data_IF_820447309855
#
_entry.id   IF_820447309855
#
_cell.length_a   1.000
_cell.length_b   1.000
_cell.length_c   1.000
_cell.angle_alpha   90.00
_cell.angle_beta   90.00
_cell.angle_gamma   90.00
#
_symmetry.space_group_name_H-M   'P 1'
#
loop_
_entity.id
_entity.type
_entity.pdbx_description
1 polymer ?
#
# COMPACT_ATOMS: atom_id res chain seq x y z
N UNK A 1 -17.99 -2.94 21.24
CA UNK A 1 -16.76 -4.16 20.90
C UNK A 1 -15.70 -3.74 22.14
N UNK A 2 -15.30 -2.48 21.81
CA UNK A 2 -13.58 -1.94 23.18
C UNK A 2 -14.24 -2.22 24.38
N UNK A 3 -15.51 -2.00 24.79
CA UNK A 3 -15.88 -2.04 26.11
C UNK A 3 -15.68 -3.28 26.52
N UNK A 4 -16.58 -4.58 25.97
CA UNK A 4 -16.47 -5.70 26.16
C UNK A 4 -14.62 -6.02 26.35
N UNK A 5 -14.38 -5.33 25.29
CA UNK A 5 -12.38 -6.27 25.47
C UNK A 5 -12.18 -5.52 26.67
N UNK A 6 -12.30 -4.53 27.05
CA UNK A 6 -11.64 -3.78 28.11
C UNK A 6 -12.07 -4.10 29.67
N UNK A 7 -13.13 -4.99 29.14
CA UNK A 7 -13.68 -5.63 30.86
C UNK A 7 -13.02 -6.67 30.76
N UNK A 8 -13.55 -7.71 29.46
CA UNK A 8 -12.24 -8.92 29.64
C UNK A 8 -11.02 -8.39 30.27
N UNK A 9 -9.93 -7.86 29.42
CA UNK A 9 -8.91 -7.26 30.14
C UNK A 9 -8.57 -7.61 31.49
N UNK A 10 -9.23 -6.38 32.14
CA UNK A 10 -10.29 -5.66 33.69
C UNK A 10 -9.95 -7.42 34.53
N UNK A 11 -10.84 -8.31 34.50
CA UNK A 11 -11.18 -9.53 33.88
C UNK A 11 -9.92 -9.90 34.81
N UNK A 12 -9.13 -10.35 33.41
CA UNK A 12 -8.53 -11.00 33.28
C UNK A 12 -7.02 -10.66 34.51
N UNK A 13 -6.58 -9.59 34.37
CA UNK A 13 -5.84 -8.92 35.37
C UNK A 13 -6.28 -8.97 36.76
N UNK A 14 -7.27 -9.02 37.15
CA UNK A 14 -7.81 -9.24 38.32
C UNK A 14 -7.79 -10.82 38.93
N UNK A 15 -8.19 -12.10 37.31
CA UNK A 15 -8.02 -13.34 37.81
C UNK A 15 -6.60 -13.96 38.07
N UNK A 16 -5.91 -13.29 37.55
CA UNK A 16 -4.15 -13.86 37.79
C UNK A 16 -4.09 -15.37 36.89
N UNK A 17 -5.17 -15.64 36.23
CA UNK A 17 -5.37 -17.44 35.32
C UNK A 17 -4.70 -16.37 33.81
N UNK A 18 -3.27 -16.84 33.71
CA UNK A 18 -2.51 -17.25 32.16
C UNK A 18 -3.48 -17.92 31.53
N UNK A 19 -4.11 -17.25 30.58
CA UNK A 19 -4.68 -18.07 29.47
C UNK A 19 -4.25 -17.92 27.69
N UNK A 20 -4.07 -19.32 27.64
CA UNK A 20 -3.39 -18.67 26.18
C UNK A 20 -3.99 -17.77 25.34
N UNK A 21 -5.39 -17.01 25.33
CA UNK A 21 -6.46 -16.13 24.92
C UNK A 21 -6.16 -14.90 25.07
N UNK A 22 -5.21 -14.68 26.16
CA UNK A 22 -4.73 -13.47 26.46
C UNK A 22 -3.71 -12.23 25.78
N UNK A 23 -2.74 -12.47 25.05
CA UNK A 23 -2.33 -11.97 24.23
C UNK A 23 -3.26 -11.99 23.10
N UNK A 24 -3.71 -12.34 22.45
CA UNK A 24 -4.60 -12.21 21.22
C UNK A 24 -5.72 -11.01 21.80
N UNK A 25 -6.50 -10.81 22.91
CA UNK A 25 -7.20 -10.24 23.85
C UNK A 25 -6.26 -8.62 23.17
N UNK A 26 -5.11 -9.12 23.78
CA UNK A 26 -3.97 -7.49 23.95
C UNK A 26 -3.95 -6.90 23.07
N UNK A 27 -3.64 -8.00 21.52
CA UNK A 27 -3.55 -7.43 20.69
C UNK A 27 -4.57 -6.49 19.39
N UNK A 28 -5.92 -7.97 19.95
CA UNK A 28 -6.50 -7.20 19.50
C UNK A 28 -7.26 -5.34 20.20
N UNK A 29 -7.11 -5.54 21.15
CA UNK A 29 -6.54 -4.12 21.74
C UNK A 29 -5.96 -3.11 21.12
N UNK A 30 -5.10 -3.76 21.14
CA UNK A 30 -3.86 -2.99 20.53
C UNK A 30 -4.52 -2.45 19.10
N UNK A 31 -4.87 -2.97 18.35
CA UNK A 31 -5.81 -2.94 16.63
C UNK A 31 -6.66 -2.01 16.81
N UNK A 32 -7.71 -2.19 17.87
CA UNK A 32 -9.04 -0.71 17.83
C UNK A 32 -8.29 0.45 18.17
N UNK A 33 -7.23 0.81 19.59
CA UNK A 33 -7.19 1.75 19.50
C UNK A 33 -6.23 2.26 18.75
N UNK A 34 -5.16 1.46 17.72
CA UNK A 34 -4.53 1.86 16.62
C UNK A 34 -6.31 2.20 15.53
N UNK A 35 -6.83 1.82 15.04
CA UNK A 35 -7.88 2.37 14.32
C UNK A 35 -8.46 3.17 14.68
N UNK A 36 -9.04 3.72 15.83
CA UNK A 36 -9.37 4.91 16.27
C UNK A 36 -8.62 6.09 16.91
N UNK A 37 -7.03 5.42 16.31
CA UNK A 37 -6.71 6.86 15.97
C UNK A 37 -5.89 6.99 17.51
N UNK A 38 -6.05 6.28 18.41
CA UNK A 38 -5.41 6.57 19.89
C UNK A 38 -4.17 5.65 19.57
N UNK A 39 -2.75 6.28 19.17
CA UNK A 39 -1.62 5.68 18.98
C UNK A 39 -0.77 5.15 20.02
N UNK A 40 -0.98 6.36 21.16
CA UNK A 40 -0.20 6.20 21.97
C UNK A 40 -0.75 5.12 23.10
N UNK A 41 -2.37 4.68 23.37
CA UNK A 41 -2.32 3.32 23.67
C UNK A 41 -2.48 2.43 22.88
N UNK A 42 -2.75 2.25 22.02
CA UNK A 42 -2.32 0.94 20.91
C UNK A 42 -0.59 0.66 20.64
N UNK A 43 0.23 1.60 21.16
CA UNK A 43 1.71 1.77 21.17
C UNK A 43 1.83 0.61 23.15
N UNK A 44 1.29 1.16 23.86
CA UNK A 44 1.27 0.78 24.90
C UNK A 44 0.66 -1.38 24.80
N UNK A 45 -0.18 -1.49 24.06
CA UNK A 45 -1.00 -2.61 23.67
C UNK A 45 -0.03 -3.81 22.94
N UNK A 46 0.78 -2.81 21.98
CA UNK A 46 1.35 -3.47 21.27
C UNK A 46 2.57 -3.93 21.70
N UNK A 47 3.42 -3.93 22.62
CA UNK A 47 4.05 -3.48 23.57
C UNK A 47 4.42 -4.75 24.42
N UNK A 48 3.09 -4.48 25.21
CA UNK A 48 2.79 -5.42 25.82
C UNK A 48 2.17 -7.06 25.05
N UNK A 49 1.82 -6.66 24.22
CA UNK A 49 1.59 -8.06 23.78
C UNK A 49 2.95 -8.83 23.56
N UNK A 50 3.97 -7.86 22.62
CA UNK A 50 5.49 -8.65 22.35
C UNK A 50 5.75 -9.08 23.31
N UNK A 51 5.63 -8.46 24.67
CA UNK A 51 6.51 -9.04 26.13
C UNK A 51 5.98 -10.46 26.05
N UNK A 52 3.97 -10.49 26.04
CA UNK A 52 4.00 -11.45 26.82
C UNK A 52 4.25 -13.06 25.55
N UNK A 53 4.14 -12.77 24.07
CA UNK A 53 4.59 -13.51 23.37
C UNK A 53 5.90 -13.87 22.84
N UNK A 54 7.24 -12.70 23.41
CA UNK A 54 8.42 -12.89 22.35
C UNK A 54 8.35 -13.05 21.21
N UNK A 55 9.48 -13.98 21.13
CA UNK A 55 9.90 -14.05 19.54
C UNK A 55 8.52 -14.64 18.82
N UNK A 56 7.84 -15.21 19.50
CA UNK A 56 6.37 -16.04 18.72
C UNK A 56 5.80 -14.92 17.95
N UNK A 57 5.59 -13.47 18.86
CA UNK A 57 4.59 -12.19 18.67
C UNK A 57 5.25 -11.62 17.42
N UNK A 58 6.75 -11.30 17.55
CA UNK A 58 7.46 -10.55 16.42
C UNK A 58 7.57 -11.71 14.87
N UNK A 59 6.46 -12.69 14.48
CA UNK A 59 6.32 -13.11 13.44
C UNK A 59 5.05 -13.54 12.99
N UNK A 60 4.36 -12.85 14.07
CA UNK A 60 3.20 -12.23 13.35
C UNK A 60 3.36 -10.65 12.25
N UNK A 61 2.97 -11.00 11.41
CA UNK A 61 3.59 -10.22 10.36
C UNK A 61 2.69 -8.98 9.99
N UNK A 62 1.57 -9.76 10.06
CA UNK A 62 0.11 -7.93 10.10
C UNK A 62 0.01 -7.07 11.46
N UNK A 63 0.58 -7.65 12.67
CA UNK A 63 0.65 -7.00 13.76
C UNK A 63 1.51 -6.08 14.13
N UNK A 64 2.98 -6.37 13.71
CA UNK A 64 4.10 -6.05 13.27
C UNK A 64 4.03 -5.08 12.13
N UNK A 65 3.50 -4.91 11.21
CA UNK A 65 2.99 -3.67 10.15
C UNK A 65 2.10 -2.85 11.04
N UNK A 66 1.27 -3.05 11.34
CA UNK A 66 -0.02 -2.05 12.40
C UNK A 66 0.74 -1.51 13.62
N UNK A 67 1.77 -2.58 14.09
CA UNK A 67 2.60 -2.00 15.29
C UNK A 67 3.57 -0.80 14.62
N UNK A 68 4.59 -1.00 13.59
CA UNK A 68 5.49 -0.23 12.97
C UNK A 68 5.13 0.90 12.57
N UNK A 69 3.24 0.75 11.83
CA UNK A 69 2.88 2.20 12.03
C UNK A 69 2.16 2.88 12.84
N UNK A 70 2.03 2.36 14.10
CA UNK A 70 1.61 2.99 15.19
C UNK A 70 2.85 3.68 16.05
N UNK A 71 3.64 2.84 15.62
CA UNK A 71 5.30 3.25 15.85
C UNK A 71 5.69 5.05 15.21
N UNK A 72 5.50 4.67 13.97
CA UNK A 72 5.87 6.09 13.03
C UNK A 72 5.09 6.92 13.55
N UNK A 73 3.50 6.43 13.66
CA UNK A 73 2.72 7.64 14.50
C UNK A 73 2.81 8.42 15.08
N UNK A 74 3.70 7.77 16.41
CA UNK A 74 4.33 8.19 17.53
C UNK A 74 5.67 9.00 17.32
N UNK A 75 6.29 9.18 16.05
CA UNK A 75 7.57 9.96 15.99
C UNK A 75 8.45 8.88 15.79
N UNK A 76 8.05 7.44 16.16
CA UNK A 76 8.93 6.65 16.42
C UNK A 76 9.15 5.61 15.39
N UNK A 77 9.89 6.27 14.16
CA UNK A 77 9.58 5.64 12.34
C UNK A 77 10.83 4.64 12.42
N UNK A 78 12.00 5.05 13.20
CA UNK A 78 13.24 3.81 13.05
C UNK A 78 13.19 2.56 14.07
N UNK A 79 12.31 2.78 15.10
CA UNK A 79 11.57 1.88 15.81
C UNK A 79 10.79 1.13 15.02
N UNK A 80 9.81 1.57 14.47
CA UNK A 80 9.06 0.65 13.74
C UNK A 80 10.06 -0.28 12.21
N UNK A 81 11.12 0.70 11.79
CA UNK A 81 11.78 0.05 10.60
C UNK A 81 12.34 -1.85 11.40
N UNK A 82 13.00 -1.20 12.48
CA UNK A 82 13.27 -2.36 13.54
C UNK A 82 12.08 -3.47 14.31
N UNK A 83 11.26 -3.12 14.00
CA UNK A 83 10.59 -4.21 13.94
C UNK A 83 10.00 -4.94 13.26
N UNK A 84 9.69 -4.07 11.80
CA UNK A 84 9.52 -5.09 10.58
C UNK A 84 10.80 -6.04 9.97
N UNK A 85 12.36 -5.10 10.24
CA UNK A 85 13.22 -6.19 10.02
C UNK A 85 13.09 -7.58 10.89
N UNK A 86 12.38 -7.88 12.13
CA UNK A 86 12.67 -8.72 13.03
C UNK A 86 11.30 -9.63 12.47
N UNK A 87 10.15 -8.79 11.79
CA UNK A 87 9.09 -10.08 11.76
C UNK A 87 9.32 -10.57 10.24
N UNK A 88 10.09 -10.11 9.42
CA UNK A 88 10.32 -10.44 7.86
C UNK A 88 11.62 -11.18 7.72
N UNK A 89 11.59 -12.37 7.82
CA UNK A 89 13.18 -13.27 7.53
C UNK A 89 13.50 -12.95 6.73
N UNK A 90 12.98 -13.02 5.13
CA UNK A 90 13.37 -12.78 3.87
C UNK A 90 14.10 -11.10 4.02
N UNK A 91 15.28 -10.65 3.21
CA UNK A 91 15.61 -9.27 3.64
C UNK A 91 14.69 -8.74 2.53
N UNK A 92 14.23 -9.20 1.66
CA UNK A 92 13.55 -8.33 0.50
C UNK A 92 12.56 -8.00 0.76
N UNK A 93 11.53 -9.10 1.54
CA UNK A 93 9.99 -8.61 2.22
C UNK A 93 10.58 -7.27 3.25
N UNK A 94 11.28 -7.63 4.18
CA UNK A 94 11.82 -6.66 4.87
C UNK A 94 11.96 -5.45 4.53
N UNK A 95 12.47 -4.97 3.26
CA UNK A 95 12.56 -4.15 2.68
C UNK A 95 11.47 -3.29 1.74
N UNK A 96 10.38 -4.31 1.15
CA UNK A 96 9.43 -3.69 0.91
C UNK A 96 9.06 -3.31 1.89
N UNK A 97 8.46 -4.29 2.86
CA UNK A 97 7.63 -3.40 4.08
C UNK A 97 7.83 -2.17 4.41
N UNK A 98 9.40 -2.02 4.84
CA UNK A 98 10.04 -0.57 5.47
C UNK A 98 9.65 0.23 4.51
N UNK A 99 9.74 0.08 2.85
CA UNK A 99 9.39 1.00 2.00
C UNK A 99 8.03 1.71 2.05
N UNK A 100 7.29 0.66 2.36
CA UNK A 100 5.73 1.29 2.52
C UNK A 100 5.52 1.70 3.76
N UNK A 101 6.27 1.21 4.76
CA UNK A 101 6.30 2.18 6.29
C UNK A 101 6.55 3.83 5.83
N UNK A 102 7.96 3.90 4.82
CA UNK A 102 8.58 5.29 4.24
C UNK A 102 7.63 5.97 3.14
N UNK A 103 6.95 5.70 2.87
CA UNK A 103 6.20 6.29 2.06
C UNK A 103 4.73 6.21 2.74
N UNK A 104 4.09 5.64 3.39
CA UNK A 104 2.92 6.19 4.16
C UNK A 104 3.00 7.08 5.17
N UNK A 105 4.75 7.16 5.85
CA UNK A 105 5.33 8.56 6.40
C UNK A 105 5.49 9.14 5.95
N UNK A 106 6.16 9.24 4.59
CA UNK A 106 6.61 10.40 3.73
C UNK A 106 7.96 10.24 3.84
N UNK A 107 8.95 9.88 4.62
CA UNK A 107 10.19 9.66 4.79
C UNK A 107 11.11 9.03 3.63
N UNK A 108 11.22 9.98 2.77
CA UNK A 108 12.31 9.94 1.57
C UNK A 108 13.52 9.38 1.65
N UNK A 109 13.99 10.30 2.64
CA UNK A 109 15.76 9.63 2.50
C UNK A 109 15.79 8.26 2.74
N UNK A 110 15.07 7.73 3.86
CA UNK A 110 15.18 6.26 4.16
C UNK A 110 14.57 5.31 3.34
N UNK A 111 13.75 5.89 2.56
CA UNK A 111 13.11 5.09 1.29
C UNK A 111 14.38 5.43 0.06
N UNK A 112 15.07 6.17 -0.30
CA UNK A 112 15.81 6.38 -1.52
C UNK A 112 17.11 5.32 -1.26
N UNK A 113 17.47 5.16 0.21
CA UNK A 113 18.50 4.17 0.95
C UNK A 113 18.35 2.98 0.83
N UNK A 114 17.25 2.89 0.74
CA UNK A 114 16.63 1.17 0.75
C UNK A 114 16.47 0.89 -0.34
N UNK A 115 16.04 1.43 -1.74
CA UNK A 115 15.87 1.44 -2.70
C UNK A 115 17.36 1.13 -3.48
N UNK A 116 18.37 2.16 -3.31
CA UNK A 116 19.85 1.90 -4.01
C UNK A 116 20.28 0.81 -3.44
N UNK A 117 20.20 0.27 -2.67
CA UNK A 117 20.84 -0.75 -1.92
C UNK A 117 19.93 -2.53 -2.10
N UNK A 118 18.63 -2.41 -3.16
CA UNK A 118 17.85 -3.16 -2.97
C UNK A 118 17.90 -4.07 -4.28
N UNK A 119 18.54 -3.40 -5.51
CA UNK A 119 18.62 -4.10 -6.57
C UNK A 119 19.95 -5.27 -6.38
N UNK A 120 21.24 -4.54 -5.46
CA UNK A 120 22.36 -5.47 -5.32
C UNK A 120 21.57 -6.65 -4.41
N UNK A 121 20.88 -6.92 -3.24
CA UNK A 121 20.62 -7.96 -2.67
C UNK A 121 19.44 -8.44 -3.66
N UNK A 122 19.05 -8.09 -4.66
CA UNK A 122 18.30 -9.25 -5.88
C UNK A 122 18.73 -9.79 -6.19
N UNK A 123 20.21 -9.29 -6.70
CA UNK A 123 21.19 -10.43 -7.38
C UNK A 123 21.56 -11.24 -6.48
N UNK A 124 22.23 -11.10 -5.50
CA UNK A 124 23.06 -12.00 -4.53
C UNK A 124 22.19 -13.41 -4.19
N UNK A 125 20.36 -12.94 -4.13
CA UNK A 125 19.57 -13.87 -3.52
C UNK A 125 19.63 -14.70 -4.84
N UNK A 126 18.98 -13.94 -6.10
CA UNK A 126 19.09 -14.58 -7.35
C UNK A 126 19.97 -15.75 -7.77
N UNK A 127 20.89 -15.52 -6.97
CA UNK A 127 22.50 -16.98 -7.77
C UNK A 127 21.98 -17.42 -6.56
N UNK A 128 21.33 -17.83 -5.41
CA UNK A 128 20.84 -18.60 -4.65
C UNK A 128 19.28 -19.74 -5.03
N UNK A 129 18.37 -18.45 -5.82
CA UNK A 129 17.26 -19.15 -5.75
C UNK A 129 16.49 -19.29 -7.10
N UNK A 130 17.26 -18.88 -8.45
CA UNK A 130 16.78 -18.61 -9.74
C UNK A 130 15.42 -17.63 -9.78
N UNK A 131 14.87 -17.36 -8.92
CA UNK A 131 14.12 -16.90 -9.37
C UNK A 131 13.97 -15.01 -8.70
N UNK A 132 14.06 -14.36 -9.48
CA UNK A 132 14.69 -12.92 -9.76
C UNK A 132 13.54 -12.05 -10.04
N UNK A 133 12.65 -12.15 -10.89
CA UNK A 133 11.78 -11.16 -11.82
C UNK A 133 10.62 -10.82 -10.64
N UNK A 134 10.14 -11.24 -9.50
CA UNK A 134 8.87 -11.11 -8.57
C UNK A 134 9.60 -10.26 -8.04
N UNK A 135 10.87 -10.43 -7.57
CA UNK A 135 11.83 -9.14 -6.88
C UNK A 135 11.78 -8.07 -7.55
N UNK A 136 12.17 -8.02 -8.69
CA UNK A 136 12.56 -6.63 -9.46
C UNK A 136 11.29 -5.93 -9.70
N UNK A 137 10.24 -6.88 -9.97
CA UNK A 137 8.95 -6.40 -10.24
C UNK A 137 8.43 -5.22 -8.77
N UNK A 138 8.22 -6.02 -8.06
CA UNK A 138 8.11 -5.01 -6.00
C UNK A 138 9.16 -4.24 -6.37
N UNK A 139 10.55 -4.13 -6.77
CA UNK A 139 11.21 -3.06 -6.61
C UNK A 139 10.87 -1.93 -7.74
N UNK A 140 10.72 -2.47 -8.61
CA UNK A 140 10.12 -1.29 -9.36
C UNK A 140 8.53 -0.54 -9.22
N UNK A 141 7.55 -1.36 -8.37
CA UNK A 141 6.39 -1.42 -7.53
C UNK A 141 7.11 0.14 -6.77
N UNK A 142 7.91 -0.29 -6.00
CA UNK A 142 8.40 0.62 -5.07
C UNK A 142 9.07 2.00 -5.46
N UNK A 143 10.00 1.75 -6.01
CA UNK A 143 10.47 2.96 -6.85
C UNK A 143 9.49 3.71 -7.45
N UNK A 144 8.18 3.51 -7.94
CA UNK A 144 7.15 4.45 -9.11
C UNK A 144 6.68 4.99 -7.36
N UNK A 145 6.55 4.26 -6.15
CA UNK A 145 6.04 5.28 -5.14
C UNK A 145 7.00 5.87 -4.46
N UNK A 146 7.63 5.92 -4.59
CA UNK A 146 8.74 6.89 -4.18
C UNK A 146 9.08 8.20 -5.32
N UNK A 147 9.01 7.76 -6.40
CA UNK A 147 8.74 8.57 -7.61
C UNK A 147 7.22 9.45 -7.00
N UNK A 148 6.33 9.33 -6.46
CA UNK A 148 5.12 9.93 -5.93
C UNK A 148 5.43 10.60 -5.16
N UNK A 149 5.77 10.17 -3.87
CA UNK A 149 6.37 11.07 -2.16
C UNK A 149 7.12 11.75 -2.92
N UNK A 150 8.26 11.75 -4.22
CA UNK A 150 9.34 12.88 -3.89
C UNK A 150 8.66 14.02 -5.42
N UNK A 151 7.10 13.80 -5.98
CA UNK A 151 6.65 14.45 -6.78
C UNK A 151 7.19 14.17 -8.11
N UNK A 152 7.47 13.09 -8.53
CA UNK A 152 7.92 12.93 -9.95
C UNK A 152 7.26 11.88 -10.31
N UNK A 153 6.27 12.62 -10.98
CA UNK A 153 5.46 11.76 -12.10
C UNK A 153 6.11 10.61 -13.25
N UNK A 154 6.67 11.25 -13.85
CA UNK A 154 7.82 10.24 -14.66
C UNK A 154 8.47 9.40 -14.31
N UNK A 155 9.05 9.38 -12.67
CA UNK A 155 9.56 8.07 -12.23
C UNK A 155 8.36 7.36 -11.70
N UNK A 156 7.60 7.73 -11.28
CA UNK A 156 6.42 7.26 -10.66
C UNK A 156 5.99 6.27 -11.61
N UNK A 157 4.97 6.64 -12.93
CA UNK A 157 4.32 6.27 -13.88
C UNK A 157 4.79 5.19 -15.06
N UNK A 158 6.41 5.76 -15.02
CA UNK A 158 7.25 5.22 -15.86
C UNK A 158 7.53 3.27 -14.62
N UNK A 159 7.82 3.58 -14.11
CA UNK A 159 8.21 2.26 -12.55
C UNK A 159 7.18 1.07 -12.57
N UNK A 160 6.10 1.78 -11.82
CA UNK A 160 4.75 1.09 -11.47
C UNK A 160 4.40 0.32 -13.10
N UNK A 161 4.42 0.94 -13.83
CA UNK A 161 3.98 0.16 -15.58
C UNK A 161 5.19 -0.76 -16.42
N UNK A 162 6.26 -0.58 -15.31
CA UNK A 162 7.10 -1.79 -15.60
C UNK A 162 7.04 -2.82 -14.65
N UNK A 163 6.69 -2.61 -13.42
CA UNK A 163 5.46 -3.67 -12.60
C UNK A 163 4.79 -4.30 -13.07
N UNK A 164 3.94 -3.60 -13.79
CA UNK A 164 2.77 -4.23 -14.24
C UNK A 164 2.08 -4.12 -15.71
N UNK A 165 3.09 -4.14 -16.35
CA UNK A 165 2.51 -4.54 -17.63
C UNK A 165 2.24 -5.80 -18.71
N UNK A 166 2.98 -6.74 -17.41
CA UNK A 166 2.02 -8.21 -18.09
C UNK A 166 1.40 -8.54 -17.20
N UNK A 167 0.72 -8.18 -16.05
CA UNK A 167 0.04 -8.39 -14.96
C UNK A 167 -1.28 -7.59 -14.92
N UNK A 168 -1.43 -7.11 -16.09
CA UNK A 168 -3.01 -5.95 -16.24
C UNK A 168 -4.24 -7.42 -16.36
N UNK A 169 -4.39 -8.32 -16.47
CA UNK A 169 -5.11 -9.44 -16.24
C UNK A 169 -4.72 -10.20 -15.18
N UNK A 170 -4.04 -9.78 -13.80
CA UNK A 170 -4.34 -10.56 -12.69
C UNK A 170 -4.86 -9.98 -11.79
N UNK A 171 -5.35 -11.03 -11.29
CA UNK A 171 -6.20 -10.50 -10.27
C UNK A 171 -5.87 -9.91 -8.77
N UNK A 172 -4.42 -10.58 -8.60
CA UNK A 172 -3.97 -10.39 -7.31
C UNK A 172 -3.50 -8.70 -7.29
N UNK A 173 -3.17 -8.08 -8.95
CA UNK A 173 -2.41 -7.18 -8.84
C UNK A 173 -3.12 -5.85 -8.56
N UNK A 174 -4.60 -5.80 -8.51
CA UNK A 174 -5.18 -4.91 -8.69
C UNK A 174 -5.56 -3.99 -7.68
N UNK A 175 -4.95 -3.93 -6.60
CA UNK A 175 -4.64 -2.91 -5.58
C UNK A 175 -3.74 -2.26 -6.20
N UNK A 176 -2.59 -2.74 -6.95
CA UNK A 176 -0.67 -1.98 -7.77
C UNK A 176 -1.64 -1.33 -9.03
N UNK A 177 -2.50 -2.03 -9.58
CA UNK A 177 -3.29 -1.18 -10.44
C UNK A 177 -3.69 -0.06 -10.76
N UNK A 178 -4.50 -0.19 -9.62
CA UNK A 178 -5.41 1.38 -9.05
C UNK A 178 -4.62 2.11 -8.08
N UNK A 179 -3.22 1.74 -8.17
CA UNK A 179 -2.16 2.81 -7.53
C UNK A 179 -1.25 3.11 -8.99
N UNK A 180 -1.31 2.80 -9.73
CA UNK A 180 -0.90 3.52 -11.01
C UNK A 180 -1.89 4.06 -11.61
N UNK A 181 -3.09 4.27 -11.55
CA UNK A 181 -4.21 4.77 -12.04
C UNK A 181 -4.29 6.10 -10.98
N UNK A 182 -3.84 6.09 -9.94
CA UNK A 182 -3.83 7.26 -9.23
C UNK A 182 -2.43 8.16 -9.63
N UNK A 183 -1.45 7.33 -9.90
CA UNK A 183 -0.26 8.44 -10.71
C UNK A 183 -0.39 8.66 -12.05
N UNK A 184 -1.39 8.00 -12.76
CA UNK A 184 -1.59 8.68 -13.70
C UNK A 184 -2.85 10.08 -13.42
N UNK A 185 -3.17 9.60 -13.15
CA UNK A 185 -4.48 11.25 -12.39
C UNK A 185 -3.79 12.67 -11.70
N UNK A 186 -2.91 12.01 -11.15
CA UNK A 186 -2.01 13.19 -10.47
C UNK A 186 -0.93 13.95 -11.25
N UNK A 187 -0.44 13.09 -12.36
CA UNK A 187 0.38 13.95 -13.48
C UNK A 187 -0.30 13.62 -15.19
N UNK A 188 -1.39 13.69 -14.84
CA UNK A 188 -1.96 14.05 -16.21
C UNK A 188 -1.82 12.77 -17.35
N UNK A 189 -1.36 11.07 -17.16
CA UNK A 189 -1.12 10.59 -17.90
C UNK A 189 -2.85 10.26 -18.10
N UNK A 190 -3.87 10.04 -19.31
CA UNK A 190 -5.28 10.20 -19.57
C UNK A 190 -5.12 8.87 -20.33
N UNK A 191 -4.10 8.46 -21.13
CA UNK A 191 -3.93 7.65 -21.93
C UNK A 191 -4.00 6.06 -21.28
N UNK A 192 -3.00 6.34 -20.60
CA UNK A 192 -2.06 4.71 -19.83
C UNK A 192 -3.18 4.95 -18.90
N UNK A 193 -3.45 5.89 -17.88
CA UNK A 193 -5.01 5.66 -16.79
C UNK A 193 -5.68 5.20 -17.24
N UNK A 194 -6.45 5.38 -18.71
CA UNK A 194 -7.08 4.90 -19.02
C UNK A 194 -7.13 3.24 -19.51
N UNK A 195 -6.44 3.19 -20.26
CA UNK A 195 -6.03 1.69 -20.19
C UNK A 195 -5.94 0.98 -18.97
N UNK A 196 -5.35 0.90 -17.83
CA UNK A 196 -5.16 0.56 -16.90
C UNK A 196 -6.48 0.97 -15.87
N UNK A 197 -7.17 1.66 -15.94
CA UNK A 197 -8.73 1.80 -15.42
C UNK A 197 -9.56 0.93 -16.11
N UNK A 198 -9.36 0.33 -17.45
CA UNK A 198 -10.02 -0.32 -17.75
C UNK A 198 -10.02 -1.81 -17.71
N UNK A 199 -8.70 -2.16 -17.45
CA UNK A 199 -7.81 -3.40 -16.91
C UNK A 199 -8.44 -3.79 -15.61
N UNK A 200 -8.25 -2.76 -14.42
CA UNK A 200 -9.11 -3.02 -13.26
C UNK A 200 -10.36 -2.90 -13.52
N UNK A 201 -11.47 -2.51 -13.94
CA UNK A 201 -12.94 -2.92 -14.29
C UNK A 201 -12.85 -4.28 -14.58
N UNK A 202 -12.31 -4.48 -15.88
CA UNK A 202 -11.93 -6.12 -16.45
C UNK A 202 -11.93 -7.42 -14.88
N UNK A 203 -10.71 -6.83 -14.08
CA UNK A 203 -10.55 -7.51 -13.06
C UNK A 203 -11.53 -8.06 -12.02
N UNK A 204 -12.43 -6.82 -11.70
CA UNK A 204 -13.51 -6.82 -10.99
C UNK A 204 -14.46 -7.41 -11.24
N UNK A 205 -15.19 -6.98 -12.92
CA UNK A 205 -15.84 -8.19 -13.70
C UNK A 205 -15.66 -9.17 -13.41
N UNK A 206 -14.59 -10.17 -13.14
CA UNK A 206 -14.23 -11.44 -13.33
C UNK A 206 -14.33 -11.97 -11.99
N UNK A 207 -13.78 -11.19 -10.47
CA UNK A 207 -13.72 -11.85 -9.23
C UNK A 207 -15.60 -11.87 -9.22
N UNK A 208 -16.34 -10.81 -9.64
CA UNK A 208 -17.97 -11.12 -9.68
C UNK A 208 -18.28 -12.44 -9.96
N UNK A 209 -18.03 -12.38 -11.20
CA UNK A 209 -17.81 -13.45 -11.84
C UNK A 209 -17.72 -15.08 -11.16
N UNK A 210 -17.09 -15.12 -10.64
CA UNK A 210 -16.25 -16.06 -9.63
C UNK A 210 -17.05 -16.56 -8.94
N UNK A 211 -18.00 -15.50 -7.92
CA UNK A 211 -18.59 -16.04 -6.81
C UNK A 211 -18.43 -16.28 -5.55
N UNK A 212 -16.64 -15.17 -5.83
CA UNK A 212 -15.74 -15.12 -4.63
C UNK A 212 -15.94 -13.29 -4.20
N UNK A 213 -16.81 -13.30 -3.08
CA UNK A 213 -16.91 -11.62 -2.56
C UNK A 213 -15.40 -11.50 -2.07
N UNK A 214 -14.62 -10.85 -2.83
CA UNK A 214 -13.15 -10.58 -1.79
C UNK A 214 -13.53 -8.74 -1.54
N UNK A 215 -14.66 -8.33 -1.57
CA UNK A 215 -14.63 -7.35 -1.31
C UNK A 215 -15.72 -7.44 0.27
N UNK A 216 -16.12 -8.78 0.96
CA UNK A 216 -16.83 -9.03 2.13
C UNK A 216 -16.14 -8.40 3.14
N UNK A 217 -14.71 -8.15 3.45
CA UNK A 217 -14.09 -7.53 4.65
C UNK A 217 -13.86 -6.02 4.52
N UNK A 218 -13.55 -5.68 3.26
CA UNK A 218 -13.79 -4.41 2.76
C UNK A 218 -14.56 -3.90 2.36
N UNK A 219 -15.97 -3.61 2.31
CA UNK A 219 -16.30 -2.98 1.08
C UNK A 219 -16.01 -1.60 0.60
N UNK A 220 -15.61 -0.70 1.63
CA UNK A 220 -15.07 0.51 0.72
C UNK A 220 -14.11 0.35 0.06
N UNK A 221 -13.27 -0.67 0.05
CA UNK A 221 -12.24 -0.94 -0.66
C UNK A 221 -12.90 -1.21 -2.49
N UNK A 222 -13.76 -1.70 -2.24
CA UNK A 222 -15.06 -1.54 -3.43
C UNK A 222 -15.11 -0.72 -4.22
N UNK A 223 -15.58 0.29 -3.37
CA UNK A 223 -16.12 1.78 -3.77
C UNK A 223 -14.64 2.38 -4.01
N UNK A 224 -13.54 2.34 -3.31
CA UNK A 224 -12.02 3.01 -3.86
C UNK A 224 -11.79 2.67 -5.82
N UNK A 225 -12.08 1.11 -5.68
CA UNK A 225 -11.69 0.28 -6.91
C UNK A 225 -12.97 1.08 -8.57
N UNK A 226 -14.20 1.06 -7.52
CA UNK A 226 -15.08 1.14 -9.15
C UNK A 226 -14.95 2.65 -9.40
N UNK A 227 -14.47 3.67 -8.24
CA UNK A 227 -14.16 5.13 -8.59
C UNK A 227 -12.94 5.31 -9.40
N UNK A 228 -12.14 4.35 -9.01
CA UNK A 228 -10.76 4.52 -9.57
C UNK A 228 -10.95 3.96 -11.59
N UNK A 229 -11.30 3.08 -11.63
CA UNK A 229 -12.00 2.27 -12.87
C UNK A 229 -12.60 3.28 -13.58
N UNK A 230 -14.04 4.19 -12.83
CA UNK A 230 -14.93 4.52 -13.72
C UNK A 230 -13.88 6.30 -14.00
N UNK A 231 -12.97 6.46 -12.92
CA UNK A 231 -12.63 8.00 -13.47
C UNK A 231 -12.75 8.77 -14.35
N UNK A 232 -12.36 8.24 -15.63
CA UNK A 232 -11.90 8.54 -17.23
C UNK A 232 -13.23 8.05 -17.87
N UNK A 233 -14.12 7.44 -17.32
CA UNK A 233 -15.37 7.18 -18.34
C UNK A 233 -16.94 7.89 -17.65
N UNK A 234 -16.90 7.60 -16.04
CA UNK A 234 -18.02 8.01 -15.65
C UNK A 234 -18.18 9.48 -15.15
N UNK A 235 -19.00 10.32 -15.05
CA UNK A 235 -19.97 11.38 -15.20
C UNK A 235 -19.54 11.75 -13.58
N UNK A 236 -19.28 12.88 -13.21
CA UNK A 236 -19.05 13.48 -11.99
C UNK A 236 -20.16 13.34 -11.03
N UNK A 237 -21.74 12.89 -11.61
CA UNK A 237 -22.92 12.82 -10.69
C UNK A 237 -23.02 11.30 -10.53
N UNK A 238 -22.59 10.29 -11.81
CA UNK A 238 -22.45 8.96 -11.34
C UNK A 238 -21.19 8.81 -9.97
N UNK A 239 -20.42 9.44 -10.42
CA UNK A 239 -18.86 9.32 -8.98
C UNK A 239 -19.53 10.06 -7.94
N UNK A 240 -20.02 10.96 -7.71
CA UNK A 240 -20.85 11.52 -6.25
C UNK A 240 -21.71 10.27 -6.02
N UNK A 241 -22.70 9.97 -6.42
CA UNK A 241 -23.55 9.06 -6.30
C UNK A 241 -22.89 7.34 -5.50
N UNK A 242 -21.69 6.98 -6.20
CA UNK A 242 -20.63 5.71 -5.80
C UNK A 242 -20.68 6.59 -4.35
N UNK A 243 -19.48 7.78 -4.27
CA UNK A 243 -18.93 7.76 -2.84
C UNK A 243 -19.99 8.54 -1.75
N UNK A 244 -21.67 8.24 -2.41
CA UNK A 244 -22.47 8.73 -1.36
C UNK A 244 -22.87 7.52 -0.25
N UNK A 245 -22.16 5.96 -1.19
CA UNK A 245 -22.80 5.20 -0.53
C UNK A 245 -21.82 4.71 0.53
N UNK A 246 -20.90 5.68 1.08
CA UNK A 246 -20.11 5.66 2.39
C UNK A 246 -20.56 6.28 3.56
N UNK A 247 -22.28 7.07 3.14
CA UNK A 247 -22.21 8.48 4.15
C UNK A 247 -22.46 7.42 5.92
N UNK A 248 -21.97 5.98 6.28
CA UNK A 248 -22.70 5.78 7.31
C UNK A 248 -21.65 5.37 8.05
N UNK A 249 -20.25 5.98 8.09
CA UNK A 249 -18.73 5.87 8.82
C UNK A 249 -18.98 6.93 9.52
N UNK A 250 -19.84 7.31 10.73
CA UNK A 250 -19.93 8.06 11.46
C UNK A 250 -18.77 7.85 12.30
N UNK A 251 -17.54 6.87 12.41
CA UNK A 251 -16.55 6.30 13.17
C UNK A 251 -15.64 6.77 12.35
N UNK A 252 -15.43 7.39 11.28
CA UNK A 252 -14.41 7.20 10.80
C UNK A 252 -13.41 8.67 10.32
N UNK A 253 -13.79 9.60 11.41
CA UNK A 253 -13.28 10.89 12.11
C UNK A 253 -11.91 10.86 12.72
N UNK A 254 -10.76 10.55 11.79
CA UNK A 254 -9.72 10.26 12.36
C UNK A 254 -8.83 8.58 12.58
N UNK A 255 -9.61 8.14 11.74
CA UNK A 255 -9.48 6.40 11.93
C UNK A 255 -8.35 6.52 10.55
N UNK A 256 -7.47 5.87 11.05
CA UNK A 256 -5.94 5.55 10.89
C UNK A 256 -6.05 4.20 9.79
N UNK A 257 -7.12 3.56 10.02
CA UNK A 257 -7.46 2.19 8.87
C UNK A 257 -6.97 2.53 7.18
N UNK A 258 -6.26 1.87 6.90
CA UNK A 258 -6.28 2.11 5.33
C UNK A 258 -7.12 2.21 4.23
N UNK A 259 -8.08 1.51 4.02
CA UNK A 259 -9.13 1.88 3.72
C UNK A 259 -10.05 3.01 3.42
N UNK A 260 -10.06 3.17 4.87
CA UNK A 260 -10.61 4.44 5.21
C UNK A 260 -9.64 6.07 4.74
N UNK A 261 -8.55 5.66 4.54
CA UNK A 261 -7.55 7.00 4.17
C UNK A 261 -7.36 6.84 2.74
N UNK A 262 -7.64 5.59 2.22
CA UNK A 262 -7.80 5.62 0.50
C UNK A 262 -9.11 6.05 -0.01
N UNK A 263 -10.91 5.85 0.93
CA UNK A 263 -11.79 6.49 1.01
C UNK A 263 -11.59 8.18 0.57
N UNK A 264 -10.56 8.53 1.91
CA UNK A 264 -10.59 10.02 1.69
C UNK A 264 -9.40 10.75 0.83
N UNK A 265 -8.95 9.74 0.20
CA UNK A 265 -8.14 9.75 -0.99
C UNK A 265 -8.70 10.05 -2.68
N UNK A 266 -9.39 9.41 -2.31
CA UNK A 266 -10.97 9.51 -3.39
C UNK A 266 -11.66 10.81 -3.73
N UNK A 267 -12.15 10.83 -2.55
CA UNK A 267 -12.99 11.95 -2.04
C UNK A 267 -12.51 13.80 -2.67
N UNK A 268 -11.03 13.47 -2.00
CA UNK A 268 -10.39 14.52 -2.36
C UNK A 268 -9.90 14.68 -3.78
N UNK A 269 -9.61 13.67 -4.48
CA UNK A 269 -9.96 13.40 -6.51
C UNK A 269 -11.07 14.11 -6.34
N UNK A 270 -12.16 13.67 -5.90
CA UNK A 270 -13.32 14.17 -7.12
C UNK A 270 -13.30 15.61 -6.90
N UNK A 271 -13.65 16.13 -5.58
CA UNK A 271 -13.24 17.62 -5.10
C UNK A 271 -12.20 18.38 -6.55
N UNK A 272 -10.97 17.92 -6.41
CA UNK A 272 -10.23 18.02 -7.51
C UNK A 272 -10.42 18.42 -8.77
N UNK A 273 -11.03 16.95 -9.63
CA UNK A 273 -11.85 16.83 -10.58
C UNK A 273 -12.71 17.86 -10.52
N UNK A 274 -13.79 17.97 -9.74
CA UNK A 274 -14.71 19.22 -10.08
C UNK A 274 -14.12 20.76 -9.97
N UNK A 275 -12.61 20.80 -9.27
CA UNK A 275 -12.48 22.08 -9.77
C UNK A 275 -12.17 22.56 -8.48
N UNK A 276 -12.63 22.08 -7.22
CA UNK A 276 -12.62 22.37 -5.68
C UNK A 276 -11.16 22.38 -5.10
N UNK A 277 -10.32 22.98 -5.67
CA UNK A 277 -8.62 22.74 -5.34
C UNK A 277 -8.59 23.20 -4.01
N UNK A 278 -8.99 24.45 -3.49
CA UNK A 278 -8.68 25.04 -2.59
C UNK A 278 -9.16 24.23 -0.74
N UNK A 279 -10.77 23.91 -1.65
CA UNK A 279 -11.33 22.70 -0.39
C UNK A 279 -10.84 21.40 -0.75
N UNK A 280 -10.38 21.04 -1.25
CA UNK A 280 -9.58 19.57 -1.42
C UNK A 280 -8.44 19.86 -0.85
N UNK A 281 -7.81 20.61 -0.91
CA UNK A 281 -5.78 21.21 -0.71
C UNK A 281 -6.33 21.43 0.89
N UNK A 282 -7.74 22.15 1.55
CA UNK A 282 -7.56 22.24 3.02
C UNK A 282 -7.73 20.94 3.59
N UNK A 283 -8.89 19.85 3.35
CA UNK A 283 -9.08 18.91 3.60
C UNK A 283 -8.12 18.28 4.06
N UNK A 284 -6.98 18.01 2.34
CA UNK A 284 -5.94 17.16 2.57
C UNK A 284 -5.07 17.40 3.90
N UNK A 285 -5.10 18.55 4.08
CA UNK A 285 -3.82 19.45 5.26
C UNK A 285 -5.28 18.68 6.61
N UNK A 286 -5.63 19.00 6.71
CA UNK A 286 -6.63 18.31 8.10
C UNK A 286 -6.27 16.71 7.94
N UNK A 287 -6.24 15.77 7.14
CA UNK A 287 -5.64 14.17 7.00
C UNK A 287 -4.68 13.89 7.44
N UNK A 288 -3.55 15.30 6.66
CA UNK A 288 -2.10 14.94 6.93
C UNK A 288 -1.49 15.19 7.99
N UNK A 289 -2.15 16.29 9.19
CA UNK A 289 -1.76 16.26 10.75
C UNK A 289 -2.60 14.40 11.67
N UNK A 290 -3.61 13.61 10.54
CA UNK A 290 -3.77 12.69 11.33
C UNK A 290 -2.75 11.26 11.33
N UNK A 291 -2.54 11.27 10.42
CA UNK A 291 -2.16 9.68 9.48
C UNK A 291 -2.23 9.50 8.08
N UNK A 292 -1.36 9.78 7.55
CA UNK A 292 -1.88 10.08 6.40
C UNK A 292 -1.42 8.59 5.51
N UNK A 293 -2.37 8.03 4.47
CA UNK A 293 -2.03 6.65 3.88
C UNK A 293 -1.08 7.03 2.66
N UNK A 294 -0.65 5.82 2.08
CA UNK A 294 -0.08 6.38 0.97
C UNK A 294 -0.24 7.44 -0.24
N UNK A 295 -2.01 7.00 -0.81
CA UNK A 295 -2.31 7.82 -1.45
C UNK A 295 -2.35 9.34 -1.13
N UNK A 296 -2.97 9.38 -0.08
CA UNK A 296 -2.65 10.74 0.64
C UNK A 296 -1.29 11.62 0.71
N UNK A 297 -0.41 10.90 0.73
CA UNK A 297 0.92 11.53 1.03
C UNK A 297 0.94 11.93 -0.47
N UNK A 298 1.21 10.74 -1.91
CA UNK A 298 0.90 11.13 -3.33
C UNK A 298 0.38 12.91 -3.82
N UNK A 299 -0.82 12.84 -3.21
CA UNK A 299 -1.37 13.92 -3.18
C UNK A 299 -0.99 14.93 -2.80
N UNK A 300 -0.44 15.14 -1.28
CA UNK A 300 0.42 16.00 -0.91
C UNK A 300 1.25 16.34 -1.37
N UNK A 301 2.18 15.52 -1.29
CA UNK A 301 3.55 15.80 -2.77
C UNK A 301 3.64 16.63 -3.75
N UNK A 302 2.82 15.98 -4.73
CA UNK A 302 2.00 16.53 -6.27
C UNK A 302 2.17 17.89 -5.92
N UNK A 303 1.36 18.26 -5.07
CA UNK A 303 0.62 19.84 -4.76
C UNK A 303 1.63 20.97 -3.88
N UNK A 304 2.32 19.89 -3.14
CA UNK A 304 3.51 20.79 -2.07
C UNK A 304 5.23 20.81 -2.62
N UNK A 305 5.14 19.67 -3.05
CA UNK A 305 6.50 19.53 -3.89
C UNK A 305 7.60 20.92 -4.78
N UNK A 306 7.76 22.08 -4.19
CA UNK A 306 8.30 22.80 -5.12
C UNK A 306 9.56 22.13 -5.84
N UNK A 307 10.09 21.23 -5.18
CA UNK A 307 12.15 21.40 -5.29
C UNK A 307 12.54 20.10 -5.40
N UNK A 308 11.63 18.63 -4.98
CA UNK A 308 12.45 17.66 -4.40
C UNK A 308 12.58 16.15 -6.51
N UNK A 309 11.92 17.23 -7.22
CA UNK A 309 12.08 16.38 -8.56
C UNK A 309 13.53 15.83 -8.58
N UNK A 310 14.85 16.46 -8.38
CA UNK A 310 15.58 15.38 -8.95
C UNK A 310 16.52 14.48 -7.91
N UNK A 311 15.58 14.25 -6.92
CA UNK A 311 15.89 12.81 -6.08
C UNK A 311 15.49 11.57 -6.39
N UNK A 312 14.59 11.40 -6.57
CA UNK A 312 13.65 10.09 -7.41
C UNK A 312 14.52 10.20 -8.88
N UNK A 313 14.68 10.91 -9.70
CA UNK A 313 15.65 10.56 -10.63
C UNK A 313 17.37 9.95 -10.69
N UNK A 314 17.62 11.00 -9.82
CA UNK A 314 19.09 10.60 -8.91
C UNK A 314 18.85 9.12 -8.67
N UNK A 315 18.49 8.36 -8.03
CA UNK A 315 18.13 6.98 -7.63
C UNK A 315 17.56 6.26 -9.01
N UNK A 316 16.96 6.44 -9.78
CA UNK A 316 16.59 5.91 -10.83
C UNK A 316 18.05 5.96 -11.83
N UNK A 317 18.96 6.69 -11.64
CA UNK A 317 19.95 6.44 -12.78
C UNK A 317 20.99 5.63 -11.78
N UNK A 318 21.59 5.60 -10.37
CA UNK A 318 22.51 4.95 -9.83
C UNK A 318 22.01 3.46 -9.83
N UNK A 319 20.82 2.91 -10.25
CA UNK A 319 20.07 2.06 -10.00
C UNK A 319 19.96 0.99 -11.67
N UNK A 320 20.71 2.00 -12.40
CA UNK A 320 19.75 1.64 -13.95
C UNK A 320 21.21 0.50 -14.55
N UNK A 321 22.22 0.07 -14.17
CA UNK A 321 23.07 -0.55 -14.57
C UNK A 321 22.39 -2.04 -13.92
N UNK A 322 22.17 -2.17 -12.70
CA UNK A 322 21.39 -3.42 -12.64
C UNK A 322 19.87 -3.60 -13.44
N UNK A 323 19.57 -2.43 -13.50
CA UNK A 323 18.13 -3.03 -13.78
C UNK A 323 18.47 -3.35 -15.54
N UNK A 324 19.58 -2.61 -16.49
CA UNK A 324 20.07 -3.12 -17.71
C UNK A 324 20.25 -4.32 -17.52
N UNK A 325 21.10 -5.31 -16.74
CA UNK A 325 21.42 -6.18 -16.54
C UNK A 325 20.30 -7.49 -16.58
N UNK A 326 19.14 -6.96 -15.45
CA UNK A 326 17.63 -7.62 -15.36
C UNK A 326 17.38 -7.82 -16.90
N UNK A 327 17.30 -6.22 -17.81
CA UNK A 327 16.81 -6.58 -19.57
C UNK A 327 17.52 -7.59 -20.38
N UNK A 328 18.72 -7.68 -20.07
CA UNK A 328 19.81 -8.41 -21.01
C UNK A 328 19.04 -9.67 -20.76
N UNK A 329 19.11 -10.58 -19.44
CA UNK A 329 18.52 -11.91 -19.58
C UNK A 329 17.06 -12.22 -19.18
N UNK A 330 16.21 -11.26 -20.04
CA UNK A 330 14.75 -11.79 -20.07
C UNK A 330 15.24 -12.69 -21.53
N UNK A 331 14.94 -13.97 -21.09
CA UNK A 331 14.80 -15.09 -22.24
C UNK A 331 13.61 -14.66 -22.86
N UNK A 332 14.23 -14.47 -24.41
CA UNK A 332 12.91 -14.20 -25.71
C UNK A 332 11.75 -15.01 -25.09
N UNK A 333 10.50 -14.53 -25.61
CA UNK A 333 9.67 -15.26 -25.26
C UNK A 333 9.68 -16.52 -26.07
N UNK A 334 9.65 -17.95 -25.73
CA UNK A 334 9.68 -18.83 -25.96
C UNK A 334 8.36 -18.87 -27.24
N UNK A 335 8.92 -18.88 -28.17
CA UNK A 335 7.90 -19.02 -29.15
C UNK A 335 6.37 -19.63 -28.81
N UNK A 336 5.15 -19.15 -29.18
CA UNK A 336 3.89 -19.70 -28.92
C UNK A 336 3.45 -20.69 -29.25
N UNK A 337 4.56 -21.04 -30.15
CA UNK A 337 4.79 -22.47 -31.15
C UNK A 337 4.59 -24.17 -29.66
N UNK A 338 5.06 -24.01 -28.39
CA UNK A 338 5.29 -25.33 -27.71
C UNK A 338 3.79 -25.29 -27.19
N UNK A 339 2.92 -25.01 -26.62
CA UNK A 339 1.80 -25.10 -26.43
C UNK A 339 0.77 -25.23 -27.47
N UNK A 340 0.71 -24.86 -28.65
CA UNK A 340 -0.07 -25.05 -29.79
C UNK A 340 0.07 -26.67 -30.28
N UNK A 341 1.57 -27.13 -30.26
CA UNK A 341 2.21 -28.66 -30.73
C UNK A 341 1.24 -29.30 -29.46
N UNK A 342 1.34 -29.33 -27.99
CA UNK A 342 0.78 -30.15 -27.20
C UNK A 342 -0.44 -30.08 -27.23
N UNK A 343 -1.39 -29.46 -27.37
CA UNK A 343 -2.71 -29.46 -27.46
C UNK A 343 -3.81 -29.32 -28.47
N UNK A 344 -2.73 -29.02 -29.33
CA UNK A 344 -3.79 -28.62 -30.74
C UNK A 344 -3.82 -29.83 -32.28
N UNK A 345 -4.50 -30.67 -31.43
CA UNK A 345 -5.43 -31.71 -32.42
C UNK A 345 -6.54 -32.87 -31.35
N UNK A 346 -7.47 -31.61 -31.52
CA UNK A 346 -8.74 -32.99 -31.95
C UNK A 346 -9.48 -31.85 -32.00
#
# INVERSE_FOLDING_TARGET
>A
AMICLRKCVFFYEKSGTQNHAWPELIAELAEIYFLLGNTEMAEQFYRRYREMTGSAGDRDRNRMRDFARCLACNDKTTEGLKVLEKAFVNVLDAAGEKLDLCVWCGEKTIAGNILTSWPEKIELLGKNTGNTQEYFEDYFFHLGWYGLICGSGKVAIKNMDKALIFHKEDLSKKDDIADLILACILYGDKKKGADYAQALKACMEREDKSGKDVYLKYPKLRIVHEYLAGYYTATDEEQDTLLELDRDCSFCHGCVHPVCQEMEMVRILQMLKKGREKEALERLKEQMQGHPGMGLQAIWHRYHSEQVQGEAEQVTKDTDPAVAAFHKEKPQPEKRGFWQRLFGKK
#
